data_IF_844628796016
#
_entry.id   IF_844628796016
#
_cell.length_a   1.000
_cell.length_b   1.000
_cell.length_c   1.000
_cell.angle_alpha   90.00
_cell.angle_beta   90.00
_cell.angle_gamma   90.00
#
_symmetry.space_group_name_H-M   'P 1'
#
loop_
_entity.id
_entity.type
_entity.pdbx_description
1 polymer ?
#
# COMPACT_ATOMS: atom_id res chain seq x y z
N UNK A 1 17.89 -2.92 -13.81
CA UNK A 1 16.07 -3.64 -14.16
C UNK A 1 15.08 -2.49 -14.18
N UNK A 2 13.70 -3.07 -14.69
CA UNK A 2 12.90 -2.56 -14.98
C UNK A 2 12.44 -2.05 -13.80
N UNK A 3 11.63 -1.29 -13.31
CA UNK A 3 11.12 -0.61 -11.58
C UNK A 3 9.47 -1.52 -12.10
N UNK A 4 9.07 -2.20 -11.25
CA UNK A 4 8.02 -2.77 -11.24
C UNK A 4 6.83 -1.65 -10.84
N UNK A 5 6.91 -0.07 -9.79
CA UNK A 5 6.18 0.98 -10.44
C UNK A 5 7.04 1.82 -10.27
N UNK A 6 6.80 2.84 -11.71
CA UNK A 6 7.48 4.47 -11.89
C UNK A 6 6.51 5.28 -11.65
N UNK A 7 6.68 6.81 -11.04
CA UNK A 7 5.86 7.77 -10.99
C UNK A 7 6.83 8.71 -11.64
N UNK A 8 6.72 9.00 -12.76
CA UNK A 8 7.85 9.64 -13.00
C UNK A 8 7.31 11.90 -13.54
N UNK A 9 7.37 12.66 -12.36
CA UNK A 9 6.92 13.98 -12.37
C UNK A 9 5.55 14.28 -12.31
N UNK A 10 5.38 13.12 -11.18
CA UNK A 10 3.57 13.05 -11.15
C UNK A 10 3.16 14.28 -9.92
N UNK A 11 2.60 15.29 -11.09
CA UNK A 11 1.32 16.19 -10.11
C UNK A 11 0.33 15.93 -10.07
N UNK A 12 -0.40 15.61 -9.24
CA UNK A 12 -1.97 14.97 -8.96
C UNK A 12 -2.58 16.19 -7.70
N UNK A 13 -4.50 16.15 -8.06
CA UNK A 13 -4.87 16.95 -6.97
C UNK A 13 -6.56 16.20 -6.71
N UNK A 14 -6.98 16.60 -6.17
CA UNK A 14 -8.94 16.53 -5.91
C UNK A 14 -9.15 17.86 -6.80
N UNK A 15 -9.93 18.06 -7.55
CA UNK A 15 -10.65 19.51 -8.25
C UNK A 15 -9.38 20.29 -8.27
N UNK A 16 -10.06 21.50 -7.52
CA UNK A 16 -8.74 22.91 -7.68
C UNK A 16 -7.49 22.57 -6.42
N UNK A 17 -7.36 21.67 -5.91
CA UNK A 17 -6.52 21.08 -4.76
C UNK A 17 -5.97 20.33 -5.51
N UNK A 18 -4.45 21.08 -5.39
CA UNK A 18 -3.24 19.85 -5.98
C UNK A 18 -2.64 19.71 -4.53
N UNK A 19 -2.24 18.48 -4.54
CA UNK A 19 -1.77 17.66 -3.54
C UNK A 19 -0.07 16.80 -3.77
N UNK A 20 -0.05 16.26 -4.77
CA UNK A 20 1.67 16.24 -5.03
C UNK A 20 1.86 17.54 -6.43
N UNK A 21 3.64 17.27 -6.30
CA UNK A 21 4.09 18.36 -7.30
C UNK A 21 5.10 17.91 -7.64
N UNK A 22 5.89 17.13 -9.05
CA UNK A 22 6.59 16.68 -9.39
C UNK A 22 7.38 15.49 -8.61
N UNK A 23 6.35 14.87 -8.16
CA UNK A 23 6.83 13.38 -7.90
C UNK A 23 7.54 12.64 -8.45
N UNK A 24 8.81 11.99 -8.04
CA UNK A 24 9.55 10.83 -8.68
C UNK A 24 9.59 9.76 -7.60
N UNK A 25 8.97 8.49 -7.82
CA UNK A 25 9.33 7.12 -7.31
C UNK A 25 9.66 5.93 -8.03
N UNK A 26 10.34 5.16 -7.47
CA UNK A 26 10.59 3.71 -7.99
C UNK A 26 10.26 2.90 -6.86
N UNK A 27 9.93 1.69 -7.87
CA UNK A 27 9.64 0.50 -6.57
C UNK A 27 10.35 -0.84 -7.28
N UNK A 28 11.76 -1.67 -7.46
CA UNK A 28 12.20 -2.41 -8.36
C UNK A 28 11.16 -3.73 -7.28
N UNK A 29 11.27 -4.62 -8.73
CA UNK A 29 11.00 -5.92 -8.20
C UNK A 29 11.59 -6.40 -6.79
N UNK A 30 10.23 -7.11 -5.82
CA UNK A 30 10.70 -7.36 -3.97
C UNK A 30 11.31 -6.50 -3.85
N UNK A 31 11.28 -5.50 -4.22
CA UNK A 31 11.97 -4.41 -3.13
C UNK A 31 10.98 -3.87 -2.38
N UNK A 32 11.13 -3.52 -1.14
CA UNK A 32 10.41 -2.97 -0.15
C UNK A 32 10.68 -1.09 -0.06
N UNK A 33 9.69 -0.29 -0.49
CA UNK A 33 9.80 1.28 0.34
C UNK A 33 9.11 1.35 0.53
N UNK A 34 9.60 2.14 2.01
CA UNK A 34 9.02 2.96 2.73
C UNK A 34 8.46 4.46 2.13
N UNK A 35 7.03 5.09 2.04
CA UNK A 35 7.18 6.32 1.86
C UNK A 35 6.45 7.16 3.52
N UNK A 36 7.23 7.75 4.02
CA UNK A 36 7.15 8.55 5.25
C UNK A 36 6.97 9.91 4.59
N UNK A 37 6.16 10.76 5.79
CA UNK A 37 5.64 12.19 5.87
C UNK A 37 4.68 12.22 6.98
N UNK A 38 4.43 13.41 7.42
CA UNK A 38 3.02 13.73 8.10
C UNK A 38 2.04 14.14 7.66
N UNK A 39 0.61 13.99 8.38
CA UNK A 39 -0.14 13.63 7.84
C UNK A 39 -0.78 15.19 6.98
N UNK A 40 -1.93 14.47 5.63
CA UNK A 40 -2.00 15.42 4.35
C UNK A 40 -0.86 16.08 3.89
N UNK A 41 0.36 15.38 3.82
CA UNK A 41 1.56 15.87 2.81
C UNK A 41 1.63 14.92 1.47
N UNK A 42 0.40 14.72 1.17
CA UNK A 42 0.21 13.76 0.22
C UNK A 42 0.51 12.24 -0.24
N UNK A 43 0.85 11.98 0.86
CA UNK A 43 0.95 10.32 0.99
C UNK A 43 -0.36 9.41 0.33
N UNK A 44 -1.54 9.39 0.54
CA UNK A 44 -2.21 8.59 0.12
C UNK A 44 -2.48 9.00 -1.34
N UNK A 45 -2.14 10.52 -1.49
CA UNK A 45 -2.39 10.24 -3.28
C UNK A 45 -1.30 10.29 -3.82
N UNK A 46 0.20 9.15 -3.63
CA UNK A 46 1.06 8.83 -4.46
C UNK A 46 0.17 7.55 -4.08
N UNK A 47 -0.14 7.02 -3.06
CA UNK A 47 -0.73 5.76 -3.09
C UNK A 47 -1.72 5.38 -4.12
N UNK A 48 -2.49 6.53 -4.02
CA UNK A 48 -3.58 6.60 -5.33
C UNK A 48 -3.64 6.44 -6.70
N UNK A 49 -2.34 7.30 -6.75
CA UNK A 49 -2.20 7.51 -7.98
C UNK A 49 -1.31 6.35 -8.51
N UNK A 50 -0.30 5.48 -8.05
CA UNK A 50 0.45 4.30 -8.20
C UNK A 50 -0.37 3.24 -8.17
N UNK A 51 -1.65 3.50 -8.10
CA UNK A 51 -2.78 1.90 -8.13
C UNK A 51 -3.90 2.82 -9.14
N UNK A 52 -3.53 3.54 -10.06
CA UNK A 52 -4.83 4.84 -10.97
C UNK A 52 -6.03 5.03 -10.10
N UNK A 53 -6.07 4.99 -9.17
CA UNK A 53 -7.30 5.72 -8.60
C UNK A 53 -7.60 7.04 -8.35
N UNK A 54 -6.47 7.39 -8.83
CA UNK A 54 -6.30 9.41 -9.23
C UNK A 54 -5.68 9.15 -10.33
N UNK A 55 -5.62 10.05 -11.03
CA UNK A 55 -5.13 10.29 -12.60
C UNK A 55 -3.94 11.75 -12.73
N UNK A 56 -3.19 11.52 -12.42
CA UNK A 56 -2.47 12.84 -12.31
C UNK A 56 -2.42 13.66 -13.46
N UNK A 57 -2.44 14.97 -13.20
CA UNK A 57 -2.41 16.18 -14.00
C UNK A 57 -1.22 16.60 -14.51
N UNK A 58 -0.61 16.04 -14.46
CA UNK A 58 1.29 16.12 -15.18
C UNK A 58 1.93 14.56 -14.49
N UNK A 59 2.56 14.46 -15.62
CA UNK A 59 3.82 13.71 -15.68
C UNK A 59 2.75 12.15 -15.98
N UNK A 60 3.71 11.00 -15.47
CA UNK A 60 3.22 9.56 -15.38
C UNK A 60 3.45 8.67 -14.90
N UNK A 61 2.72 7.63 -14.90
CA UNK A 61 2.65 6.48 -14.22
C UNK A 61 2.70 5.28 -14.63
N UNK A 62 4.01 4.61 -15.00
CA UNK A 62 4.23 3.31 -15.05
C UNK A 62 4.22 1.83 -13.96
N UNK A 63 4.26 0.91 -15.08
CA UNK A 63 3.90 -0.31 -14.50
C UNK A 63 4.62 -1.48 -15.35
N UNK A 64 6.00 -1.98 -14.45
CA UNK A 64 6.44 -3.26 -15.19
C UNK A 64 7.35 -2.85 -16.81
N UNK A 65 7.21 -1.33 -17.05
CA UNK A 65 7.66 -0.80 -18.41
C UNK A 65 6.36 -0.32 -18.81
N UNK A 66 5.69 -0.41 -18.63
CA UNK A 66 3.86 0.12 -19.69
C UNK A 66 3.54 1.39 -18.95
N UNK A 67 2.69 2.48 -19.61
CA UNK A 67 2.64 3.48 -19.13
C UNK A 67 0.86 3.07 -18.95
N UNK A 68 0.62 3.32 -17.54
CA UNK A 68 -0.49 3.51 -16.84
C UNK A 68 -0.98 4.84 -16.83
N UNK A 69 -0.99 5.73 -17.14
CA UNK A 69 -1.35 6.80 -16.76
C UNK A 69 -2.43 7.33 -17.80
N UNK A 70 -3.87 7.49 -16.63
CA UNK A 70 -4.70 7.46 -16.81
C UNK A 70 -5.86 6.31 -17.17
N UNK A 71 -4.97 5.00 -16.79
CA UNK A 71 -5.81 3.82 -16.92
C UNK A 71 -6.35 3.54 -15.88
N UNK A 72 -7.89 2.76 -16.48
CA UNK A 72 -8.71 2.56 -15.17
C UNK A 72 -8.34 1.28 -13.82
N UNK A 73 -8.34 1.29 -12.76
CA UNK A 73 -7.83 0.42 -11.42
C UNK A 73 -7.85 -0.58 -11.99
N UNK A 74 -8.82 -1.12 -12.41
CA UNK A 74 -8.49 -2.82 -12.76
C UNK A 74 -7.97 -3.34 -13.36
N UNK A 75 -7.54 -2.50 -14.33
CA UNK A 75 -5.95 -2.83 -15.02
C UNK A 75 -4.56 -2.84 -14.67
N UNK A 76 -4.27 -1.79 -13.28
CA UNK A 76 -3.59 -2.14 -12.23
C UNK A 76 -3.56 -3.29 -11.74
N UNK A 77 -4.71 -3.98 -11.19
CA UNK A 77 -5.01 -4.95 -10.16
C UNK A 77 -4.52 -6.46 -11.05
N UNK A 78 -5.30 -6.08 -12.55
CA UNK A 78 -4.34 -7.17 -13.68
C UNK A 78 -3.48 -6.97 -14.07
N UNK A 79 -2.52 -6.00 -13.73
CA UNK A 79 -1.02 -6.12 -14.01
C UNK A 79 -0.55 -6.83 -12.55
N UNK A 80 -1.15 -7.42 -11.79
CA UNK A 80 -0.53 -7.01 -10.50
C UNK A 80 -0.19 -6.83 -9.44
N UNK A 81 -0.89 -5.10 -9.59
CA UNK A 81 -0.80 -3.98 -8.11
C UNK A 81 -1.94 -4.43 -7.43
N UNK A 82 -1.60 -4.55 -6.30
CA UNK A 82 -2.87 -4.16 -5.11
C UNK A 82 -2.86 -3.62 -4.52
N UNK A 83 -3.60 -2.78 -4.12
CA UNK A 83 -3.81 -1.82 -2.95
C UNK A 83 -4.41 -2.44 -1.75
N UNK A 84 -4.06 -1.56 -0.96
CA UNK A 84 -4.45 -1.96 0.50
C UNK A 84 -4.89 -0.14 1.49
N UNK A 85 -5.97 -0.03 1.30
CA UNK A 85 -6.47 1.63 1.18
C UNK A 85 -6.38 1.97 3.01
N UNK A 86 -5.85 2.81 3.39
CA UNK A 86 -6.46 3.50 4.95
C UNK A 86 -7.88 2.89 5.28
N UNK A 87 -8.21 2.48 6.45
CA UNK A 87 -9.25 2.41 7.03
C UNK A 87 -9.67 0.62 7.05
N UNK A 88 -11.11 0.78 6.83
CA UNK A 88 -11.56 -1.31 7.07
C UNK A 88 -11.97 -1.70 5.85
N UNK A 89 -12.21 -0.91 5.03
CA UNK A 89 -12.54 -1.33 2.77
C UNK A 89 -12.95 -2.89 3.32
N UNK A 90 -14.08 -2.94 3.71
CA UNK A 90 -14.56 -3.86 4.11
C UNK A 90 -16.69 -3.83 3.52
N UNK A 91 -17.21 -5.05 2.68
CA UNK A 91 -18.30 -4.85 2.58
C UNK A 91 -19.03 -5.23 4.37
N UNK A 92 -19.30 -4.02 4.83
CA UNK A 92 -19.95 -4.55 6.50
C UNK A 92 -21.95 -5.53 6.67
N UNK A 93 -21.83 -5.02 5.19
CA UNK A 93 -23.08 -6.37 5.18
C UNK A 93 -23.29 -7.50 4.27
N UNK A 94 -21.84 -7.70 4.32
CA UNK A 94 -22.03 -9.42 3.93
C UNK A 94 -20.60 -9.58 4.86
N UNK A 95 -20.98 -10.92 5.04
CA UNK A 95 -20.28 -11.89 5.67
C UNK A 95 -18.73 -12.16 5.55
N UNK A 96 -18.09 -12.50 6.09
CA UNK A 96 -16.84 -12.22 6.28
C UNK A 96 -16.10 -13.85 5.18
N UNK A 97 -17.12 -14.63 4.76
CA UNK A 97 -16.98 -15.08 3.80
C UNK A 97 -16.83 -14.76 2.45
N UNK A 98 -18.11 -14.13 2.35
CA UNK A 98 -18.88 -13.44 1.07
C UNK A 98 -17.94 -12.19 0.44
N UNK A 99 -17.12 -11.39 1.39
CA UNK A 99 -16.66 -10.38 1.32
C UNK A 99 -15.13 -11.07 0.55
N UNK A 100 -14.27 -12.29 1.47
CA UNK A 100 -13.53 -12.75 0.31
C UNK A 100 -13.80 -13.50 -0.79
N UNK A 101 -15.03 -14.21 -1.02
CA UNK A 101 -15.34 -14.83 -1.73
C UNK A 101 -15.65 -13.79 -3.31
N UNK A 102 -16.21 -12.48 -2.36
CA UNK A 102 -16.56 -11.27 -3.70
C UNK A 102 -14.85 -10.88 -4.37
N UNK A 103 -13.76 -10.59 -3.57
CA UNK A 103 -12.32 -10.49 -4.18
C UNK A 103 -12.05 -11.75 -5.11
N UNK A 104 -12.05 -13.07 -4.47
CA UNK A 104 -11.13 -14.02 -5.06
C UNK A 104 -12.02 -14.47 -6.38
N UNK A 105 -13.25 -14.11 -6.59
CA UNK A 105 -14.06 -14.33 -7.50
C UNK A 105 -13.25 -13.48 -8.56
N UNK A 106 -13.19 -12.47 -8.65
CA UNK A 106 -12.43 -11.50 -9.59
C UNK A 106 -11.32 -11.84 -9.64
N UNK A 107 -10.36 -12.06 -9.02
CA UNK A 107 -8.87 -12.71 -9.27
C UNK A 107 -8.65 -14.04 -9.97
N UNK A 108 -9.27 -14.90 -9.03
CA UNK A 108 -9.23 -16.65 -9.58
C UNK A 108 -10.07 -17.30 -10.04
N UNK A 109 -11.27 -16.56 -10.51
CA UNK A 109 -12.32 -16.82 -11.41
C UNK A 109 -13.41 -17.88 -10.48
N UNK A 110 -14.57 -17.91 -11.15
CA UNK A 110 -15.15 -19.47 -10.43
C UNK A 110 -14.31 -20.56 -9.68
N UNK A 111 -13.70 -20.99 -10.14
CA UNK A 111 -12.75 -22.45 -10.53
C UNK A 111 -12.38 -22.23 -8.89
N UNK A 112 -11.35 -21.11 -8.69
CA UNK A 112 -10.61 -21.04 -8.18
C UNK A 112 -10.66 -20.39 -6.74
N UNK A 113 -11.78 -19.59 -6.29
CA UNK A 113 -12.30 -19.19 -5.37
C UNK A 113 -12.16 -20.19 -3.86
N UNK A 114 -12.81 -21.41 -4.42
CA UNK A 114 -12.91 -22.60 -2.83
C UNK A 114 -11.31 -22.38 -2.48
N UNK A 115 -10.57 -22.90 -3.21
CA UNK A 115 -8.98 -22.78 -2.54
C UNK A 115 -8.50 -21.67 -2.13
N UNK A 116 -8.93 -20.46 -2.66
CA UNK A 116 -8.56 -19.48 -2.18
C UNK A 116 -9.03 -19.09 -0.98
N UNK A 117 -10.44 -19.45 -0.79
CA UNK A 117 -11.09 -19.28 0.75
C UNK A 117 -10.54 -20.29 1.56
N UNK A 118 -10.32 -21.47 1.13
CA UNK A 118 -9.42 -22.48 2.52
C UNK A 118 -7.96 -21.68 2.48
N UNK A 119 -7.22 -21.02 1.90
CA UNK A 119 -5.77 -20.95 2.07
C UNK A 119 -6.15 -19.63 2.99
N UNK A 120 -6.89 -18.37 2.84
CA UNK A 120 -7.58 -17.69 3.02
C UNK A 120 -7.77 -18.03 4.60
N UNK A 121 -8.62 -18.50 4.77
CA UNK A 121 -8.94 -19.37 6.29
C UNK A 121 -7.87 -19.92 7.29
N UNK A 122 -7.27 -21.04 6.31
CA UNK A 122 -6.01 -21.58 7.33
C UNK A 122 -4.65 -20.21 7.76
N UNK A 123 -4.56 -18.99 6.62
CA UNK A 123 -3.79 -18.18 7.17
C UNK A 123 -4.51 -17.58 7.87
N UNK A 124 -5.85 -17.06 7.83
CA UNK A 124 -6.44 -16.15 9.15
C UNK A 124 -6.96 -16.91 10.12
N UNK A 125 -6.63 -17.97 10.99
CA UNK A 125 -8.40 -18.70 11.45
C UNK A 125 -8.69 -18.09 12.73
N UNK A 126 -8.88 -16.28 12.93
CA UNK A 126 -9.64 -15.90 13.90
C UNK A 126 -10.61 -15.19 12.86
N UNK A 127 -10.23 -15.57 11.68
CA UNK A 127 -11.73 -15.04 10.08
C UNK A 127 -12.49 -16.49 10.22
N UNK A 128 -11.56 -17.30 10.11
CA UNK A 128 -12.14 -18.56 9.86
C UNK A 128 -13.91 -19.26 10.91
N UNK A 129 -12.85 -18.70 12.36
CA UNK A 129 -14.11 -18.53 13.50
C UNK A 129 -15.31 -17.85 12.90
N UNK A 130 -15.11 -16.64 12.51
CA UNK A 130 -15.86 -15.65 11.95
C UNK A 130 -17.01 -15.74 11.11
N UNK A 131 -16.28 -16.67 10.03
CA UNK A 131 -17.02 -17.05 8.70
C UNK A 131 -18.42 -16.74 8.48
N UNK A 132 -19.60 -16.89 8.88
CA UNK A 132 -20.84 -16.72 8.84
C UNK A 132 -21.05 -15.04 9.38
N UNK A 133 -20.26 -14.76 9.93
CA UNK A 133 -20.53 -13.42 10.72
C UNK A 133 -20.33 -12.07 9.71
N UNK A 134 -21.10 -11.14 9.66
CA UNK A 134 -21.62 -10.23 8.99
C UNK A 134 -20.12 -9.20 9.72
N UNK A 135 -19.54 -8.97 8.26
CA UNK A 135 -18.14 -8.05 8.12
C UNK A 135 -18.46 -6.73 9.05
N UNK A 136 -19.20 -6.01 9.61
CA UNK A 136 -19.69 -4.94 10.18
C UNK A 136 -19.94 -4.97 11.83
N UNK A 137 -20.35 -6.58 11.61
CA UNK A 137 -19.96 -6.94 13.51
C UNK A 137 -18.55 -7.34 13.95
N UNK A 138 -17.59 -7.25 13.24
CA UNK A 138 -16.57 -7.57 13.52
C UNK A 138 -15.91 -6.28 14.24
N UNK A 139 -14.73 -6.67 15.21
CA UNK A 139 -13.70 -5.54 15.93
C UNK A 139 -13.16 -4.92 14.72
N UNK A 140 -12.19 -3.65 15.30
CA UNK A 140 -11.62 -2.89 13.98
C UNK A 140 -10.25 -3.76 13.80
N UNK A 141 -9.81 -4.57 14.55
CA UNK A 141 -8.87 -4.97 14.23
C UNK A 141 -9.10 -6.36 13.19
N UNK A 142 -10.29 -7.20 13.50
CA UNK A 142 -10.60 -8.08 12.84
C UNK A 142 -10.81 -7.89 10.97
N UNK A 143 -11.97 -6.66 11.11
CA UNK A 143 -11.95 -6.27 10.00
C UNK A 143 -10.69 -5.67 9.13
N UNK A 144 -9.89 -5.24 10.01
CA UNK A 144 -8.57 -4.69 9.29
C UNK A 144 -7.70 -6.47 8.60
N UNK A 145 -7.69 -6.93 9.36
CA UNK A 145 -7.16 -8.48 8.75
C UNK A 145 -8.19 -9.07 7.77
N UNK A 146 -9.51 -8.87 7.67
CA UNK A 146 -10.52 -9.20 6.62
C UNK A 146 -10.02 -8.26 5.76
N UNK A 147 -10.14 -7.60 5.40
CA UNK A 147 -9.28 -6.44 4.50
C UNK A 147 -7.79 -6.81 3.79
N UNK A 148 -6.90 -6.91 5.01
CA UNK A 148 -5.66 -7.98 4.42
C UNK A 148 -5.89 -9.30 3.64
N UNK A 149 -6.60 -10.07 4.82
CA UNK A 149 -6.85 -11.36 3.44
C UNK A 149 -7.41 -11.10 2.31
N UNK A 150 -8.40 -10.32 1.98
CA UNK A 150 -8.71 -10.10 0.54
C UNK A 150 -7.48 -10.31 -0.73
N UNK A 151 -6.14 -9.11 0.07
CA UNK A 151 -5.22 -8.87 -0.30
C UNK A 151 -3.85 -9.92 -1.04
N UNK A 152 -3.86 -10.65 0.48
CA UNK A 152 -2.56 -11.45 1.14
C UNK A 152 -2.58 -12.73 -0.13
N UNK A 153 -4.06 -13.44 -0.53
CA UNK A 153 -4.22 -14.50 -0.85
C UNK A 153 -4.43 -14.17 -2.44
N UNK A 154 -3.97 -12.90 -3.14
CA UNK A 154 -4.14 -12.88 -4.52
C UNK A 154 -2.64 -12.77 -4.83
N UNK A 155 -1.57 -13.02 -3.74
CA UNK A 155 0.18 -12.34 -3.90
C UNK A 155 0.34 -11.52 -5.01
N UNK A 156 -0.26 -10.55 -4.76
CA UNK A 156 -0.24 -9.56 -5.83
C UNK A 156 2.08 -9.72 -6.52
N UNK A 157 2.10 -8.79 -7.50
CA UNK A 157 3.47 -8.66 -7.64
C UNK A 157 4.18 -6.96 -6.94
N UNK A 158 2.83 -6.42 -6.70
CA UNK A 158 3.17 -5.14 -6.35
C UNK A 158 1.85 -5.18 -4.79
N UNK A 159 2.54 -4.67 -3.90
CA UNK A 159 1.21 -3.99 -2.56
C UNK A 159 1.41 -2.95 -2.45
N UNK A 160 0.47 -1.50 -2.58
CA UNK A 160 0.38 -0.44 -2.33
C UNK A 160 -0.08 -0.71 -1.17
N UNK A 161 0.73 -0.39 0.22
CA UNK A 161 -0.19 -0.20 1.51
C UNK A 161 -0.36 1.11 2.17
N UNK A 162 -1.15 1.63 2.40
CA UNK A 162 -1.51 2.71 2.85
C UNK A 162 -2.10 2.49 4.06
N UNK A 163 -1.28 3.61 5.21
CA UNK A 163 -1.65 3.97 6.89
C UNK A 163 -1.93 2.35 7.31
N UNK A 164 -1.94 0.99 7.04
CA UNK A 164 -1.86 0.33 7.84
C UNK A 164 -2.03 -0.14 9.34
N UNK A 165 -0.93 0.92 9.91
CA UNK A 165 -1.14 1.04 11.44
C UNK A 165 -1.93 1.76 12.22
N UNK A 166 -2.72 2.27 10.96
CA UNK A 166 -3.48 3.30 11.87
C UNK A 166 -4.99 2.87 12.60
N UNK A 167 -4.60 3.41 14.02
CA UNK A 167 -5.91 3.20 15.23
C UNK A 167 -6.11 1.78 15.54
N UNK A 168 -4.64 1.34 14.82
CA UNK A 168 -4.95 -0.35 15.53
C UNK A 168 -3.93 -1.02 16.66
N UNK A 169 -4.86 -1.88 17.37
CA UNK A 169 -3.47 -2.08 18.89
C UNK A 169 -2.24 -2.76 18.03
N UNK A 170 -1.07 -2.47 19.37
CA UNK A 170 -0.09 -3.35 18.91
C UNK A 170 0.24 -4.32 18.36
N UNK A 171 -0.19 -5.10 19.14
CA UNK A 171 -0.35 -7.05 18.30
C UNK A 171 -0.91 -7.11 17.02
N UNK A 172 -1.79 -6.40 16.89
CA UNK A 172 -2.68 -6.58 15.34
C UNK A 172 -1.55 -5.80 14.39
N UNK A 173 -0.70 -4.81 14.79
CA UNK A 173 0.32 -3.94 13.46
C UNK A 173 1.30 -5.12 13.37
N UNK A 174 1.90 -5.65 14.80
CA UNK A 174 2.91 -6.96 14.33
C UNK A 174 2.11 -7.85 13.79
N UNK A 175 1.10 -8.58 13.54
CA UNK A 175 0.93 -9.64 12.65
C UNK A 175 0.89 -9.36 11.45
N UNK A 176 0.24 -7.59 11.03
CA UNK A 176 0.26 -7.36 9.49
C UNK A 176 1.49 -6.91 9.21
N UNK A 177 2.62 -6.17 9.44
CA UNK A 177 4.13 -6.72 9.27
C UNK A 177 4.47 -7.98 9.49
N UNK A 178 3.98 -8.79 10.21
CA UNK A 178 4.99 -10.01 9.95
C UNK A 178 4.20 -10.87 8.45
N UNK A 179 3.02 -10.44 8.03
CA UNK A 179 2.31 -10.88 6.65
C UNK A 179 2.96 -10.20 5.80
N UNK A 180 3.16 -9.07 5.62
CA UNK A 180 3.89 -8.11 4.86
C UNK A 180 5.24 -9.02 4.80
N UNK A 181 5.82 -8.97 5.56
CA UNK A 181 7.70 -9.79 5.62
C UNK A 181 7.33 -11.21 4.95
N UNK A 182 6.42 -11.87 5.20
CA UNK A 182 6.24 -13.01 4.43
C UNK A 182 5.78 -13.30 2.91
N UNK A 183 5.03 -11.68 2.54
CA UNK A 183 5.05 -11.85 1.12
C UNK A 183 5.76 -11.08 0.61
N UNK A 184 7.02 -10.36 1.16
CA UNK A 184 8.15 -9.76 0.42
C UNK A 184 9.33 -10.58 0.53
N UNK A 185 9.00 -12.02 1.00
CA UNK A 185 10.22 -13.01 0.88
C UNK A 185 9.87 -13.82 0.20
N UNK A 186 8.44 -13.90 -0.31
CA UNK A 186 7.87 -14.67 -1.40
C UNK A 186 8.07 -13.64 -2.83
N UNK A 187 8.78 -12.49 -2.58
CA UNK A 187 8.63 -12.05 -4.25
C UNK A 187 7.79 -10.82 -4.01
N UNK A 188 6.73 -10.48 -3.93
CA UNK A 188 6.07 -9.52 -3.73
C UNK A 188 6.63 -8.22 -3.50
N UNK A 189 6.99 -6.92 -4.46
CA UNK A 189 7.14 -5.55 -3.86
C UNK A 189 6.35 -5.17 -3.50
N UNK A 190 6.86 -4.09 -1.98
CA UNK A 190 6.01 -3.31 -1.39
C UNK A 190 6.39 -1.80 -1.56
N UNK A 191 5.12 -0.81 -1.79
CA UNK A 191 5.02 0.40 -1.39
C UNK A 191 4.52 0.73 -0.10
N UNK A 192 5.33 0.78 1.17
CA UNK A 192 4.28 1.02 2.33
C UNK A 192 4.18 2.27 3.03
N UNK A 193 3.23 2.89 2.69
CA UNK A 193 2.68 4.38 3.30
C UNK A 193 2.45 4.64 4.44
N UNK A 194 3.12 5.31 5.51
CA UNK A 194 2.92 5.19 6.82
C UNK A 194 3.55 6.51 7.48
N UNK A 195 2.79 7.20 8.68
CA UNK A 195 3.64 8.24 9.71
C UNK A 195 4.39 7.05 10.25
N UNK A 196 4.36 5.97 11.47
CA UNK A 196 4.87 5.62 11.88
C UNK A 196 6.45 4.75 11.61
N UNK A 197 7.74 5.56 11.82
CA UNK A 197 8.87 5.35 11.25
C UNK A 197 9.69 3.78 11.61
N UNK A 198 9.21 3.37 12.42
CA UNK A 198 10.12 1.97 13.32
C UNK A 198 9.44 0.86 12.43
N UNK A 199 8.25 0.73 12.49
CA UNK A 199 8.15 -0.79 11.32
C UNK A 199 8.38 -0.92 10.28
N UNK A 200 8.23 0.68 9.45
CA UNK A 200 8.08 0.45 8.57
C UNK A 200 9.95 0.44 7.98
N UNK A 201 10.74 1.15 8.68
CA UNK A 201 12.50 1.12 8.75
C UNK A 201 12.51 -0.29 8.54
N UNK A 202 12.13 -1.19 9.78
CA UNK A 202 12.38 -2.59 9.72
C UNK A 202 12.32 -3.42 8.50
N UNK A 203 10.98 -3.36 8.15
CA UNK A 203 10.71 -3.96 6.52
C UNK A 203 11.28 -3.58 5.14
N UNK A 204 11.56 -2.47 4.96
CA UNK A 204 11.90 -1.48 3.81
C UNK A 204 13.06 -1.38 3.79
N UNK A 205 13.62 -1.44 2.54
CA UNK A 205 14.99 -1.40 2.22
C UNK A 205 15.62 0.08 1.99
N UNK A 206 14.22 0.93 1.77
CA UNK A 206 14.51 2.30 1.01
C UNK A 206 13.32 2.90 1.72
N UNK A 207 13.54 4.34 1.84
CA UNK A 207 12.98 5.63 2.57
C UNK A 207 12.99 6.47 1.54
N UNK A 208 11.57 6.95 1.55
CA UNK A 208 11.06 8.24 0.49
C UNK A 208 10.62 9.60 1.55
N UNK A 209 11.26 10.12 2.26
CA UNK A 209 10.12 11.30 2.41
C UNK A 209 9.29 12.49 2.07
N UNK A 210 8.15 12.51 1.95
CA UNK A 210 6.94 13.52 1.39
C UNK A 210 6.89 14.75 2.01
N UNK A 211 6.84 15.80 1.78
CA UNK A 211 6.49 16.59 2.57
C UNK A 211 6.26 18.13 1.54
N UNK A 212 5.22 18.77 1.51
CA UNK A 212 3.83 19.45 1.03
C UNK A 212 3.62 18.61 -0.35
N UNK A 213 3.55 17.60 -0.44
CA UNK A 213 3.40 17.06 -2.06
C UNK A 213 4.93 16.94 -2.77
N UNK A 214 5.67 17.20 -2.16
CA UNK A 214 7.07 17.10 -2.81
C UNK A 214 7.92 15.31 -2.37
N UNK A 215 8.66 15.54 -2.88
CA UNK A 215 9.75 14.33 -2.72
C UNK A 215 10.93 15.05 -1.98
N UNK A 216 11.66 14.82 -0.41
CA UNK A 216 12.74 16.01 -0.11
C UNK A 216 13.32 15.36 0.19
N UNK A 217 13.49 14.01 0.60
CA UNK A 217 14.66 12.89 0.54
C UNK A 217 14.01 11.84 0.21
N UNK A 218 15.72 11.10 -0.05
CA UNK A 218 15.26 9.73 -0.62
C UNK A 218 16.79 8.96 -0.17
N UNK A 219 16.77 7.65 0.42
CA UNK A 219 18.19 6.62 0.76
C UNK A 219 17.56 5.39 1.44
N UNK A 220 18.77 4.39 2.01
CA UNK A 220 18.46 3.59 2.78
C UNK A 220 18.11 3.68 3.99
N UNK A 221 17.26 2.47 4.59
CA UNK A 221 16.78 2.44 6.19
C UNK A 221 17.65 2.46 6.78
N UNK A 222 19.08 2.06 6.20
CA UNK A 222 20.03 2.15 7.19
C UNK A 222 20.56 3.88 8.42
N UNK A 223 20.59 3.96 8.91
CA UNK A 223 20.91 5.27 9.83
C UNK A 223 19.56 6.46 9.22
N UNK A 224 18.67 5.56 8.57
CA UNK A 224 17.50 6.75 7.86
C UNK A 224 16.59 7.39 9.30
N UNK A 225 16.74 6.63 10.40
CA UNK A 225 15.40 6.99 11.70
C UNK A 225 16.48 8.45 12.12
N UNK A 226 17.93 8.79 12.48
CA UNK A 226 17.99 10.02 12.29
C UNK A 226 17.92 11.13 11.35
N UNK A 227 18.05 10.83 10.36
CA UNK A 227 17.90 11.66 9.31
C UNK A 227 16.45 12.36 8.55
N UNK A 228 15.59 10.92 9.24
CA UNK A 228 14.35 11.46 8.67
C UNK A 228 13.21 11.99 10.45
N UNK A 229 14.17 11.44 11.11
CA UNK A 229 13.80 13.22 12.59
C UNK A 229 13.89 14.16 12.34
N UNK A 230 15.40 14.47 11.70
CA UNK A 230 16.24 15.48 11.24
C UNK A 230 15.44 16.29 10.85
N UNK A 231 14.84 16.10 9.38
CA UNK A 231 14.38 16.56 8.11
C UNK A 231 13.07 17.24 8.25
N UNK A 232 11.85 16.09 9.55
CA UNK A 232 11.15 16.35 9.96
C UNK A 232 10.70 17.44 10.66
N UNK A 233 12.15 18.08 11.34
CA UNK A 233 12.11 18.61 12.75
C UNK A 233 12.98 19.92 12.23
N UNK A 234 13.52 19.49 11.01
CA UNK A 234 15.18 20.68 10.79
C UNK A 234 14.22 21.52 9.63
N UNK A 235 13.97 22.63 9.68
CA UNK A 235 13.12 23.43 8.41
C UNK A 235 14.21 23.95 7.49
N UNK A 236 15.41 23.87 8.00
CA UNK A 236 16.48 24.60 7.04
C UNK A 236 17.02 24.41 6.54
N UNK A 237 17.35 22.95 5.75
CA UNK A 237 18.21 22.36 4.70
C UNK A 237 17.66 22.15 3.59
N UNK A 238 18.00 23.02 2.53
CA UNK A 238 17.43 22.98 1.27
C UNK A 238 18.55 22.32 0.37
N UNK A 239 18.15 20.98 -0.01
CA UNK A 239 18.44 20.01 -0.92
C UNK A 239 18.04 19.78 -2.00
N UNK A 240 17.81 20.04 -3.01
CA UNK A 240 17.39 19.82 -4.19
C UNK A 240 16.52 18.46 -4.33
N UNK A 241 15.49 17.97 -4.92
CA UNK A 241 14.87 16.98 -4.41
C UNK A 241 15.43 16.02 -5.99
N UNK A 242 15.92 14.32 -6.33
CA UNK A 242 15.98 13.64 -6.86
C UNK A 242 15.08 13.56 -8.23
N UNK A 243 15.18 13.76 -9.35
CA UNK A 243 14.93 13.36 -10.45
C UNK A 243 15.65 12.77 -11.53
#
# INVERSE_FOLDING_TARGET
>A
MTPILELRNVSAGYGPFHALFDVCLSVQPGEAVALLGANGVGKTTVARAATGLIVPTEGSVWVDGIDMTGVAPFRFARAGVAHAPEGRSVFATLTVEENLRLSFRQSKGRRGVGAALDQAFSQFPSLARRRPMLAGNLSGGEQRMLSMARVLVEAPRLLVADELSLGLAPMIVDEIYHDLARLRSEGTALLIVEQRISHALALCDRVVLLEHGTVIWEGPTDGAEARVVAKIFDHSAGEEPPC
#
